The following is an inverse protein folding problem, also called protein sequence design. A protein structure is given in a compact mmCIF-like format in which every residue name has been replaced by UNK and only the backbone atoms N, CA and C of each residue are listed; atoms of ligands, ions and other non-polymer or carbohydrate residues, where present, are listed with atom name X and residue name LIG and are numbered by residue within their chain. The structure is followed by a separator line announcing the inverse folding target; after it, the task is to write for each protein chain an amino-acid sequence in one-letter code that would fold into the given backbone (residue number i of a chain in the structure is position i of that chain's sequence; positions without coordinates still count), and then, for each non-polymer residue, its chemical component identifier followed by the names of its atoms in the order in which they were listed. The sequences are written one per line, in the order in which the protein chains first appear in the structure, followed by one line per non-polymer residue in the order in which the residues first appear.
data_IF_237053501850
#
_entry.id   IF_237053501850
#
_cell.length_a   1.000
_cell.length_b   1.000
_cell.length_c   1.000
_cell.angle_alpha   90.00
_cell.angle_beta   90.00
_cell.angle_gamma   90.00
#
_symmetry.space_group_name_H-M   'P 1'
#
loop_
_entity.id
_entity.type
_entity.pdbx_description
1 polymer ?
#
# COMPACT_ATOMS: atom_id res chain seq x y z
N UNK A 1 14.97 -0.68 -33.97
CA UNK A 1 14.36 -1.27 -32.93
C UNK A 1 15.09 -1.08 -31.50
N UNK A 2 14.33 -0.36 -30.01
CA UNK A 2 14.73 -0.40 -29.17
C UNK A 2 14.61 -2.28 -28.22
N UNK A 3 15.48 -2.85 -28.60
CA UNK A 3 15.27 -3.76 -27.52
C UNK A 3 15.26 -3.87 -26.18
N UNK A 4 14.51 -3.60 -25.25
CA UNK A 4 14.66 -3.52 -23.62
C UNK A 4 15.36 -5.11 -23.16
N UNK A 5 16.36 -4.63 -22.14
CA UNK A 5 16.81 -5.64 -21.67
C UNK A 5 15.75 -6.80 -20.92
N UNK A 6 16.26 -7.77 -20.95
CA UNK A 6 15.20 -8.96 -20.33
C UNK A 6 15.25 -8.87 -18.77
N UNK A 7 14.65 -7.86 -18.34
CA UNK A 7 14.37 -8.18 -16.91
C UNK A 7 13.12 -8.00 -16.19
N UNK A 8 13.32 -9.14 -15.45
CA UNK A 8 11.80 -9.55 -14.76
C UNK A 8 11.96 -9.61 -13.11
N UNK A 9 11.25 -8.21 -12.98
CA UNK A 9 10.80 -7.72 -11.79
C UNK A 9 9.82 -8.08 -10.83
N UNK A 10 9.84 -8.64 -9.80
CA UNK A 10 9.07 -9.30 -8.58
C UNK A 10 7.98 -8.00 -8.40
N UNK A 11 7.16 -8.56 -8.29
CA UNK A 11 5.58 -8.21 -7.75
C UNK A 11 6.29 -7.41 -6.54
N UNK A 12 6.81 -7.58 -5.69
CA UNK A 12 6.83 -6.96 -4.11
C UNK A 12 7.53 -5.88 -3.93
N UNK A 13 7.94 -5.21 -5.53
CA UNK A 13 8.76 -3.98 -4.68
C UNK A 13 7.75 -2.96 -4.70
N UNK A 14 6.35 -3.54 -5.60
CA UNK A 14 5.25 -2.28 -5.27
C UNK A 14 4.32 -2.63 -4.01
N UNK A 15 4.56 -3.62 -2.89
CA UNK A 15 4.64 -3.44 -1.72
C UNK A 15 5.24 -2.89 -0.79
N UNK A 16 6.39 -2.76 -1.04
CA UNK A 16 7.39 -1.41 -0.76
C UNK A 16 6.93 -0.19 -0.22
N UNK A 17 6.65 0.43 -0.96
CA UNK A 17 5.90 1.77 -1.01
C UNK A 17 4.79 1.55 -0.37
N UNK A 18 3.55 0.75 -0.84
CA UNK A 18 2.77 0.38 0.50
C UNK A 18 3.13 0.02 2.00
N UNK A 19 3.47 -0.96 2.29
CA UNK A 19 3.82 -1.49 3.36
C UNK A 19 4.63 0.39 4.21
N UNK A 20 5.21 0.90 3.37
CA UNK A 20 5.99 1.96 4.30
C UNK A 20 4.73 3.35 4.68
N UNK A 21 3.73 3.33 3.87
CA UNK A 21 2.63 4.17 3.92
C UNK A 21 1.63 3.61 4.94
N UNK A 22 1.46 2.01 5.42
CA UNK A 22 1.09 1.55 6.27
C UNK A 22 1.74 1.33 7.63
N UNK A 23 2.80 1.80 7.41
CA UNK A 23 4.13 1.97 8.87
C UNK A 23 3.60 3.11 9.30
N UNK A 24 3.15 4.09 8.47
CA UNK A 24 3.16 5.76 8.83
C UNK A 24 2.07 6.05 9.73
N UNK A 25 0.92 4.97 9.16
CA UNK A 25 -0.26 4.74 9.66
C UNK A 25 -0.93 4.40 10.90
N UNK A 26 -0.46 3.15 11.32
CA UNK A 26 0.17 2.59 12.67
C UNK A 26 0.83 3.57 13.54
N UNK A 27 2.14 4.36 13.03
CA UNK A 27 2.81 4.56 13.98
C UNK A 27 2.00 6.30 14.46
N UNK A 28 1.67 7.08 13.65
CA UNK A 28 0.40 8.32 13.61
C UNK A 28 -0.33 7.82 14.42
N UNK A 29 -1.17 6.62 14.29
CA UNK A 29 -2.56 5.95 15.15
C UNK A 29 -2.16 5.81 16.30
N UNK A 30 -0.37 5.68 16.86
CA UNK A 30 0.11 5.12 18.03
C UNK A 30 0.32 6.31 18.74
N UNK A 31 1.09 7.32 17.90
CA UNK A 31 1.44 8.83 18.91
C UNK A 31 -0.13 9.34 19.19
N UNK A 32 -0.91 9.50 18.47
CA UNK A 32 -2.08 9.92 19.00
C UNK A 32 -2.71 9.17 19.98
N UNK A 33 -3.14 7.94 20.52
CA UNK A 33 -3.22 7.15 21.25
C UNK A 33 -2.44 7.72 22.68
N UNK A 34 -1.09 7.59 22.44
CA UNK A 34 -0.17 8.23 23.28
C UNK A 34 -0.23 9.43 23.80
N UNK A 35 -0.40 10.60 22.80
CA UNK A 35 -0.95 11.51 23.06
C UNK A 35 -2.13 12.16 23.66
N UNK A 36 -3.34 11.23 23.64
CA UNK A 36 -4.15 11.15 24.43
C UNK A 36 -4.13 10.73 25.33
N UNK A 37 -3.62 9.67 25.99
CA UNK A 37 -3.39 9.05 27.42
C UNK A 37 -2.40 9.91 28.02
N UNK A 38 -1.68 10.65 27.67
CA UNK A 38 -0.32 10.87 28.89
C UNK A 38 -1.27 12.70 28.82
N UNK A 39 -1.41 13.40 27.52
CA UNK A 39 -2.11 15.01 27.69
C UNK A 39 -3.25 14.84 27.21
N UNK A 40 -4.26 13.91 27.69
CA UNK A 40 -5.67 14.18 27.18
C UNK A 40 -6.28 15.16 28.64
N UNK A 41 -6.47 16.12 28.24
CA UNK A 41 -7.12 16.95 29.52
C UNK A 41 -8.08 17.80 28.57
N UNK A 42 -8.27 17.24 27.06
CA UNK A 42 -9.70 18.26 26.41
C UNK A 42 -10.44 16.90 25.62
N UNK A 43 -11.69 17.02 26.53
CA UNK A 43 -13.35 16.35 25.82
C UNK A 43 -13.23 15.50 24.71
N UNK A 44 -14.64 14.76 25.27
CA UNK A 44 -15.17 13.80 25.14
C UNK A 44 -15.02 13.40 23.35
N UNK A 45 -14.73 15.01 22.52
CA UNK A 45 -14.46 14.80 20.68
C UNK A 45 -13.16 13.98 20.23
N UNK A 46 -12.47 14.49 21.27
CA UNK A 46 -10.80 13.93 20.83
C UNK A 46 -10.85 12.40 21.09
N UNK A 47 -11.27 11.69 22.20
CA UNK A 47 -11.60 10.85 21.85
C UNK A 47 -12.40 10.03 21.12
N UNK A 48 -13.40 10.61 20.83
CA UNK A 48 -14.26 9.88 19.59
C UNK A 48 -13.41 9.68 18.56
N UNK A 49 -12.69 11.12 18.06
CA UNK A 49 -11.88 11.39 16.94
C UNK A 49 -10.64 10.24 17.18
N UNK A 50 -9.82 10.28 17.85
CA UNK A 50 -8.93 9.08 17.99
C UNK A 50 -9.47 7.71 17.99
N UNK A 51 -10.46 7.47 18.02
CA UNK A 51 -10.79 5.67 18.45
C UNK A 51 -11.55 5.90 16.70
N UNK A 52 -12.29 6.59 16.21
CA UNK A 52 -12.34 6.46 14.68
C UNK A 52 -11.24 5.88 14.17
N UNK A 53 -10.01 6.95 14.37
CA UNK A 53 -8.77 6.92 13.29
C UNK A 53 -8.39 5.66 13.47
N UNK A 54 -8.29 5.63 14.72
CA UNK A 54 -7.29 3.71 14.99
C UNK A 54 -8.40 2.80 14.95
N UNK A 55 -9.88 2.89 15.01
CA UNK A 55 -10.36 1.86 14.51
C UNK A 55 -10.10 1.15 13.14
N UNK A 56 -10.81 3.00 12.00
CA UNK A 56 -10.46 2.82 10.75
C UNK A 56 -9.15 2.56 10.26
N UNK A 57 -7.53 2.95 11.23
CA UNK A 57 -6.45 2.37 10.88
C UNK A 57 -6.30 0.62 11.00
N UNK A 58 -7.13 -0.01 11.92
CA UNK A 58 -7.06 -1.18 12.51
C UNK A 58 -7.85 -1.91 11.09
N UNK A 59 -8.88 -1.60 10.99
CA UNK A 59 -9.73 -2.36 9.54
C UNK A 59 -8.90 -2.03 8.39
N UNK A 60 -8.37 -0.99 8.00
CA UNK A 60 -6.82 -0.54 7.05
C UNK A 60 -6.47 -1.72 6.41
N UNK A 61 -5.85 -2.10 7.54
CA UNK A 61 -4.49 -2.59 8.14
C UNK A 61 -4.92 -3.95 7.66
N UNK A 62 -5.52 -4.74 8.92
CA UNK A 62 -6.42 -6.07 8.86
C UNK A 62 -6.95 -6.04 7.29
N UNK A 63 -7.93 -5.00 6.53
CA UNK A 63 -8.77 -5.67 5.39
C UNK A 63 -7.41 -5.52 4.64
N UNK A 64 -6.56 -4.73 4.02
CA UNK A 64 -5.67 -4.70 3.07
C UNK A 64 -4.69 -5.73 3.16
N UNK A 65 -4.46 -6.50 4.48
CA UNK A 65 -3.54 -7.81 4.69
C UNK A 65 -4.21 -8.80 4.19
N UNK A 66 -5.55 -9.21 4.76
CA UNK A 66 -6.30 -10.29 4.34
C UNK A 66 -6.30 -10.27 2.58
N UNK A 67 -6.60 -8.75 1.89
CA UNK A 67 -6.85 -8.75 0.31
C UNK A 67 -5.55 -8.91 -0.69
N UNK A 68 -4.31 -9.11 -0.04
CA UNK A 68 -3.24 -9.03 0.15
C UNK A 68 -2.47 -10.31 -0.29
N UNK A 69 -3.40 -11.23 0.76
CA UNK A 69 -2.23 -12.68 1.09
C UNK A 69 -2.80 -13.56 0.00
N UNK A 70 -4.06 -13.13 -0.52
CA UNK A 70 -4.08 -14.30 -1.85
C UNK A 70 -3.55 -14.31 -2.92
N UNK A 71 -2.81 -13.46 -3.52
CA UNK A 71 -1.61 -12.65 -4.41
C UNK A 71 -0.28 -13.07 -4.19
N UNK A 72 0.12 -13.97 -5.37
CA UNK A 72 1.70 -14.73 -5.22
C UNK A 72 2.32 -13.23 -6.01
N UNK A 73 3.26 -12.24 -4.43
CA UNK A 73 3.73 -11.18 -5.03
C UNK A 73 5.15 -11.67 -5.62
N UNK A 74 5.22 -13.24 -5.30
CA UNK A 74 6.77 -13.57 -6.29
C UNK A 74 7.00 -14.02 -7.49
N UNK A 75 5.70 -13.76 -8.35
CA UNK A 75 5.74 -13.71 -9.95
C UNK A 75 6.64 -12.65 -10.30
N UNK A 76 7.26 -12.94 -11.44
CA UNK A 76 8.10 -11.60 -12.25
C UNK A 76 7.18 -11.24 -12.72
N UNK A 77 7.17 -10.21 -13.48
CA UNK A 77 6.75 -9.18 -14.81
C UNK A 77 7.54 -9.17 -15.71
N UNK A 78 7.74 -10.00 -16.57
CA UNK A 78 8.91 -9.34 -17.84
C UNK A 78 8.63 -8.11 -18.11
N UNK A 79 9.47 -6.71 -18.08
CA UNK A 79 8.78 -6.09 -18.90
C UNK A 79 8.77 -6.14 -20.66
N UNK A 80 9.71 -7.16 -21.15
CA UNK A 80 9.17 -7.37 -23.09
C UNK A 80 7.43 -7.39 -22.88
N UNK A 81 7.10 -8.34 -22.19
CA UNK A 81 5.79 -9.07 -22.58
C UNK A 81 4.77 -7.48 -22.22
N UNK A 82 5.10 -6.63 -20.57
CA UNK A 82 4.22 -5.65 -20.56
C UNK A 82 4.33 -4.56 -21.98
N UNK A 83 5.36 -4.11 -22.50
CA UNK A 83 5.76 -3.48 -23.58
C UNK A 83 4.99 -3.90 -25.12
N UNK A 84 5.21 -5.61 -25.25
CA UNK A 84 4.06 -5.78 -26.46
C UNK A 84 2.44 -6.28 -26.16
N UNK A 85 2.46 -6.11 -25.27
CA UNK A 85 0.47 -5.59 -24.99
C UNK A 85 0.31 -4.39 -24.78
N UNK A 86 1.36 -2.99 -25.02
CA UNK A 86 1.24 -2.02 -24.93
C UNK A 86 1.33 -1.63 -26.61
N UNK A 87 1.94 -2.12 -27.01
CA UNK A 87 2.15 -1.91 -28.86
C UNK A 87 0.91 -2.11 -29.58
N UNK A 88 0.75 -3.65 -29.06
CA UNK A 88 -0.51 -4.36 -29.86
C UNK A 88 -2.21 -4.10 -29.82
N UNK A 89 -2.08 -3.50 -27.87
CA UNK A 89 -3.93 -3.16 -28.21
C UNK A 89 -3.44 -1.76 -28.11
N UNK A 90 -3.16 -0.52 -27.71
CA UNK A 90 -3.13 0.73 -28.22
C UNK A 90 -2.76 1.48 -29.10
N UNK A 91 -1.39 0.80 -29.98
CA UNK A 91 -0.86 1.59 -31.53
C UNK A 91 -1.09 -0.05 -32.17
N UNK A 92 -2.06 -1.03 -32.87
CA UNK A 92 -1.86 -1.61 -33.28
C UNK A 92 -1.43 -1.57 -34.97
N UNK A 93 -0.88 -0.63 -35.40
CA UNK A 93 -0.50 0.21 -36.71
C UNK A 93 0.50 1.29 -36.85
N UNK A 94 1.57 1.27 -35.67
CA UNK A 94 2.92 1.87 -36.15
C UNK A 94 4.03 0.50 -35.91
#
# INVERSE_FOLDING_TARGET
MFELPNIDLPLYVFLVVFGAYMVFYVLYSLFNIYHLVRYGVYGFGLYLIVTVFTGGTILLVAGSTFLLLEYNWMLPISLENATEFYNEDLFPAL
#
